data_IF_433865345114
#
_entry.id   IF_433865345114
#
_cell.length_a   1.000
_cell.length_b   1.000
_cell.length_c   1.000
_cell.angle_alpha   90.00
_cell.angle_beta   90.00
_cell.angle_gamma   90.00
#
_symmetry.space_group_name_H-M   'P 1'
#
loop_
_entity.id
_entity.type
_entity.pdbx_description
1 polymer ?
#
# COMPACT_ATOMS: atom_id res chain seq x y z
N UNK A 1 44.89 9.09 12.20
CA UNK A 1 45.08 7.79 12.65
C UNK A 1 44.08 8.11 13.68
N UNK A 2 42.82 7.16 14.01
CA UNK A 2 42.68 6.23 14.74
C UNK A 2 41.42 5.65 14.27
N UNK A 3 41.89 4.13 14.22
CA UNK A 3 40.54 3.68 13.61
C UNK A 3 39.74 2.85 14.87
N UNK A 4 38.67 2.62 14.16
CA UNK A 4 37.52 2.05 15.05
C UNK A 4 37.47 0.67 14.38
N UNK A 5 37.55 0.12 14.66
CA UNK A 5 37.30 -1.91 14.14
C UNK A 5 36.01 -1.89 15.09
N UNK A 6 34.65 -1.85 14.54
CA UNK A 6 33.62 -2.25 15.24
C UNK A 6 33.68 -4.35 14.04
N UNK A 7 33.79 -4.56 15.26
CA UNK A 7 33.71 -6.29 15.27
C UNK A 7 32.11 -6.51 15.22
N UNK A 8 32.02 -7.22 13.62
CA UNK A 8 30.69 -7.47 13.22
C UNK A 8 30.37 -8.73 14.09
N UNK A 9 29.95 -8.73 15.21
CA UNK A 9 29.17 -10.00 15.37
C UNK A 9 28.04 -10.47 14.89
N UNK A 10 28.56 -11.13 14.16
CA UNK A 10 26.88 -11.98 13.31
C UNK A 10 26.00 -12.62 14.23
N UNK A 11 24.61 -11.29 13.84
CA UNK A 11 23.19 -12.14 14.43
C UNK A 11 22.67 -12.12 13.43
N UNK A 12 21.99 -13.26 13.01
CA UNK A 12 20.73 -13.33 12.23
C UNK A 12 19.69 -12.53 12.09
N UNK A 13 19.82 -11.52 13.38
CA UNK A 13 18.26 -10.60 13.65
C UNK A 13 17.72 -9.47 12.78
N UNK A 14 19.51 -9.22 12.06
CA UNK A 14 19.11 -8.12 10.93
C UNK A 14 18.08 -8.21 10.04
N UNK A 15 17.39 -9.05 10.03
CA UNK A 15 16.49 -9.63 8.98
C UNK A 15 14.44 -9.17 9.08
N UNK A 16 14.55 -9.74 10.55
CA UNK A 16 13.18 -9.34 10.56
C UNK A 16 12.88 -7.37 11.18
N UNK A 17 11.59 -7.11 10.62
CA UNK A 17 11.54 -5.95 11.13
C UNK A 17 10.85 -5.76 12.42
N UNK A 18 11.58 -4.31 12.90
CA UNK A 18 11.97 -4.73 14.86
C UNK A 18 11.50 -3.06 14.71
N UNK A 19 11.13 -1.80 14.25
CA UNK A 19 10.52 -1.29 14.58
C UNK A 19 12.11 -0.05 15.38
N UNK A 20 11.99 1.40 15.41
CA UNK A 20 13.04 2.08 16.05
C UNK A 20 12.40 2.68 17.04
N UNK A 21 13.23 4.16 17.77
CA UNK A 21 13.30 4.87 18.49
C UNK A 21 11.53 5.69 18.15
N UNK A 22 11.00 5.48 19.39
CA UNK A 22 10.26 6.61 18.87
C UNK A 22 9.89 8.53 18.22
N UNK A 23 9.23 8.85 17.87
CA UNK A 23 9.71 9.81 17.17
C UNK A 23 9.38 10.74 17.96
N UNK A 24 9.73 12.27 18.34
CA UNK A 24 9.77 13.54 19.08
C UNK A 24 8.15 14.12 18.49
N UNK A 25 7.68 13.91 19.81
CA UNK A 25 5.86 14.41 19.14
C UNK A 25 4.59 13.72 18.96
N UNK A 26 5.50 12.00 19.02
CA UNK A 26 4.51 10.78 18.84
C UNK A 26 4.32 9.95 19.90
N UNK A 27 4.87 9.90 21.23
CA UNK A 27 4.92 9.80 22.24
C UNK A 27 3.62 8.49 22.62
N UNK A 28 3.54 7.88 22.89
CA UNK A 28 2.02 6.99 24.06
C UNK A 28 2.23 7.08 24.70
N UNK A 29 0.88 7.45 25.64
CA UNK A 29 0.91 6.97 27.29
C UNK A 29 0.36 5.27 27.59
N UNK A 30 1.75 5.05 27.72
CA UNK A 30 1.67 2.99 27.55
C UNK A 30 1.44 3.05 28.89
N UNK A 31 1.23 3.40 30.19
CA UNK A 31 0.41 3.37 31.33
C UNK A 31 -1.12 3.71 31.05
N UNK A 32 -1.80 4.79 30.47
CA UNK A 32 -2.86 4.46 30.33
C UNK A 32 -3.44 3.43 29.28
N UNK A 33 -2.13 2.85 28.29
CA UNK A 33 -2.75 1.82 27.06
C UNK A 33 -2.94 0.57 27.98
N UNK A 34 -1.85 -0.01 28.82
CA UNK A 34 -1.73 -1.51 29.40
C UNK A 34 -2.65 -1.20 30.39
N UNK A 35 -3.05 -0.12 31.56
CA UNK A 35 -4.18 -0.65 32.36
C UNK A 35 -5.45 -0.63 31.42
N UNK A 36 -5.62 0.05 30.45
CA UNK A 36 -6.89 -0.18 29.33
C UNK A 36 -6.76 -1.61 28.69
N UNK A 37 -5.82 -2.21 28.08
CA UNK A 37 -6.02 -3.38 28.07
C UNK A 37 -6.30 -4.35 28.95
N UNK A 38 -5.79 -4.28 30.21
CA UNK A 38 -5.89 -5.50 31.79
C UNK A 38 -7.51 -5.65 31.54
N UNK A 39 -7.94 -3.86 31.90
CA UNK A 39 -9.54 -3.84 31.97
C UNK A 39 -10.27 -4.19 31.40
N UNK A 40 -9.69 -4.23 29.57
CA UNK A 40 -10.39 -4.86 28.64
C UNK A 40 -10.19 -6.48 28.13
N UNK A 41 -9.55 -7.05 29.42
CA UNK A 41 -9.59 -8.92 29.39
C UNK A 41 -8.34 -9.04 28.57
N UNK A 42 -7.49 -8.36 28.39
CA UNK A 42 -5.89 -8.71 27.77
C UNK A 42 -5.21 -9.61 29.02
N UNK A 43 -4.63 -10.23 29.04
CA UNK A 43 -3.50 -11.02 29.38
C UNK A 43 -1.92 -10.84 29.53
N UNK A 44 -1.72 -9.45 29.65
CA UNK A 44 -0.14 -8.80 29.77
C UNK A 44 0.13 -8.93 30.80
N UNK A 45 1.75 -8.84 31.06
CA UNK A 45 2.49 -8.69 32.15
C UNK A 45 3.91 -8.24 32.18
N UNK A 46 4.50 -7.92 33.03
CA UNK A 46 5.78 -7.63 33.35
C UNK A 46 6.00 -6.38 32.87
N UNK A 47 7.23 -5.63 32.01
CA UNK A 47 7.84 -4.27 31.68
C UNK A 47 7.35 -4.31 30.04
N UNK A 48 7.08 -3.44 29.51
CA UNK A 48 7.00 -2.94 28.31
C UNK A 48 7.99 -2.30 27.90
N UNK A 49 8.56 -2.68 27.12
CA UNK A 49 9.51 -2.17 25.90
C UNK A 49 8.61 -1.62 24.55
N UNK A 50 8.49 -0.43 23.94
CA UNK A 50 7.91 -0.07 23.21
C UNK A 50 8.78 0.82 21.97
N UNK A 51 8.77 0.17 20.82
CA UNK A 51 9.48 0.79 19.16
C UNK A 51 8.41 1.31 18.49
N UNK A 52 8.70 2.17 17.27
CA UNK A 52 8.05 2.53 16.62
C UNK A 52 8.35 2.27 15.13
N UNK A 53 7.17 1.66 14.26
CA UNK A 53 7.82 1.58 12.72
C UNK A 53 8.10 2.62 12.31
N UNK A 54 8.96 3.04 11.11
CA UNK A 54 8.75 4.06 10.49
C UNK A 54 8.07 3.68 8.90
N UNK A 55 7.66 2.89 8.62
CA UNK A 55 6.34 2.87 7.59
C UNK A 55 5.20 2.80 8.03
N UNK A 56 4.09 3.41 6.86
CA UNK A 56 2.97 3.98 7.53
C UNK A 56 2.62 5.17 7.41
N UNK A 57 2.50 6.07 6.12
CA UNK A 57 2.43 7.21 5.98
C UNK A 57 1.22 7.31 6.56
N UNK A 58 0.07 7.19 6.87
CA UNK A 58 -1.36 6.83 7.30
C UNK A 58 -1.74 7.31 8.44
N UNK A 59 -1.01 6.06 9.35
CA UNK A 59 -1.25 5.95 10.96
C UNK A 59 0.10 5.46 11.62
N UNK A 60 0.49 6.20 12.51
CA UNK A 60 1.34 5.38 13.59
C UNK A 60 1.43 4.11 13.84
N UNK A 61 2.52 3.08 13.77
CA UNK A 61 2.41 1.87 14.66
C UNK A 61 3.54 1.45 15.51
N UNK A 62 3.23 1.11 16.55
CA UNK A 62 3.64 0.93 17.78
C UNK A 62 3.76 -0.80 18.03
N UNK A 63 5.26 -1.14 18.47
CA UNK A 63 5.22 -2.42 18.83
C UNK A 63 5.17 -2.42 20.36
N UNK A 64 4.37 -3.29 20.85
CA UNK A 64 3.89 -3.42 22.70
C UNK A 64 4.75 -4.34 22.85
N UNK A 65 6.04 -4.69 23.36
CA UNK A 65 7.02 -6.02 24.29
C UNK A 65 7.07 -6.39 25.19
N UNK A 66 5.67 -6.88 26.00
CA UNK A 66 5.88 -7.37 27.35
C UNK A 66 6.21 -8.68 27.34
N UNK A 67 6.62 -9.27 28.50
CA UNK A 67 7.37 -10.44 29.09
C UNK A 67 6.47 -11.40 28.45
N UNK A 68 4.90 -11.70 28.45
CA UNK A 68 4.33 -12.83 27.64
C UNK A 68 3.70 -12.22 26.82
N UNK A 69 3.91 -10.64 26.10
CA UNK A 69 2.74 -10.56 24.50
C UNK A 69 3.63 -9.61 23.39
N UNK A 70 3.85 -9.70 22.61
CA UNK A 70 4.08 -8.99 21.39
C UNK A 70 3.07 -8.61 20.33
N UNK A 71 3.37 -7.06 20.85
CA UNK A 71 1.93 -6.72 20.30
C UNK A 71 2.11 -5.75 19.01
N UNK A 72 1.07 -4.93 18.41
CA UNK A 72 1.03 -4.12 17.66
C UNK A 72 -0.15 -2.89 18.24
N UNK A 73 0.21 -1.74 18.23
CA UNK A 73 -1.18 -1.13 18.81
C UNK A 73 -0.88 0.00 16.89
N UNK A 74 -1.86 0.11 16.78
CA UNK A 74 -1.85 1.62 15.60
C UNK A 74 -3.17 2.71 15.83
N UNK A 75 -3.02 3.76 15.50
CA UNK A 75 -4.00 4.83 16.08
C UNK A 75 -3.35 6.04 14.97
N UNK A 76 -4.66 6.45 14.40
CA UNK A 76 -3.85 7.79 13.93
C UNK A 76 -3.39 8.52 14.00
N UNK A 77 -3.06 9.97 13.70
CA UNK A 77 -1.55 10.63 13.62
C UNK A 77 -2.55 11.92 14.46
N UNK A 78 -1.35 12.51 15.79
CA UNK A 78 -2.50 13.67 16.16
C UNK A 78 -3.02 15.31 15.23
N UNK A 79 -4.04 15.31 15.67
CA UNK A 79 -4.48 16.49 14.99
C UNK A 79 -5.02 16.36 13.57
N UNK A 80 -5.50 15.12 13.42
CA UNK A 80 -6.47 14.50 12.69
C UNK A 80 -7.71 14.35 12.54
N UNK A 81 -7.96 15.56 11.65
CA UNK A 81 -9.71 15.68 11.97
C UNK A 81 -10.53 14.86 11.27
N UNK A 82 -10.14 13.98 9.92
CA UNK A 82 -10.88 13.25 9.07
C UNK A 82 -11.30 11.83 9.84
N UNK A 83 -12.55 11.91 10.25
CA UNK A 83 -13.15 10.38 10.78
C UNK A 83 -12.56 9.44 9.75
N UNK A 84 -13.06 9.92 8.21
CA UNK A 84 -13.08 9.09 6.86
C UNK A 84 -12.10 8.39 6.47
N UNK A 85 -10.55 9.21 7.32
CA UNK A 85 -9.36 8.55 6.37
C UNK A 85 -8.56 7.79 7.30
N UNK A 86 -8.87 7.85 8.41
CA UNK A 86 -8.30 7.15 9.36
C UNK A 86 -9.14 5.98 10.58
N UNK A 87 -10.21 5.52 10.02
CA UNK A 87 -11.16 5.03 10.77
C UNK A 87 -10.53 3.37 11.31
N UNK A 88 -9.85 3.51 12.67
CA UNK A 88 -9.61 1.99 13.09
C UNK A 88 -10.65 1.12 13.34
N UNK A 89 -11.88 1.36 13.74
CA UNK A 89 -12.95 0.60 14.27
C UNK A 89 -13.27 -0.24 12.97
N UNK A 90 -13.02 0.35 11.60
CA UNK A 90 -13.12 -0.21 10.29
C UNK A 90 -12.02 -0.72 10.19
N UNK A 91 -10.61 -0.59 9.86
CA UNK A 91 -9.96 -1.61 9.98
C UNK A 91 -9.49 -2.91 10.85
N UNK A 92 -9.77 -2.82 11.58
CA UNK A 92 -9.91 -3.89 13.09
C UNK A 92 -11.10 -4.52 12.66
N UNK A 93 -12.43 -4.07 12.33
CA UNK A 93 -13.63 -5.28 11.92
C UNK A 93 -13.15 -5.62 10.79
N UNK A 94 -12.49 -5.10 9.43
CA UNK A 94 -12.15 -5.83 8.21
C UNK A 94 -11.38 -6.98 8.37
N UNK A 95 -10.05 -6.93 9.51
CA UNK A 95 -9.58 -8.27 9.98
C UNK A 95 -9.74 -9.53 10.75
N UNK A 96 -10.85 -8.79 12.20
CA UNK A 96 -12.04 -9.73 12.36
C UNK A 96 -12.81 -10.15 11.51
N UNK A 97 -13.28 -9.54 10.94
CA UNK A 97 -14.45 -10.18 9.98
C UNK A 97 -13.64 -11.80 9.09
N UNK A 98 -12.48 -11.05 8.34
CA UNK A 98 -11.85 -11.68 7.62
C UNK A 98 -10.84 -12.96 7.92
N UNK A 99 -10.67 -13.10 9.39
CA UNK A 99 -9.55 -13.89 10.20
C UNK A 99 -10.51 -15.57 9.82
N UNK A 100 -11.85 -15.57 10.00
CA UNK A 100 -12.70 -17.30 9.65
C UNK A 100 -11.81 -17.42 8.27
N UNK A 101 -11.69 -16.88 7.24
CA UNK A 101 -11.47 -17.21 5.65
C UNK A 101 -10.49 -16.85 5.33
N UNK A 102 -9.56 -16.16 6.39
CA UNK A 102 -7.92 -15.57 5.33
C UNK A 102 -7.12 -16.33 6.97
N UNK A 103 -6.33 -16.87 6.82
CA UNK A 103 -5.53 -17.28 7.78
C UNK A 103 -4.13 -16.34 8.08
N UNK A 104 -3.73 -15.89 7.34
CA UNK A 104 -2.96 -15.16 6.75
C UNK A 104 -2.97 -13.60 7.69
N UNK A 105 -3.28 -13.40 8.39
CA UNK A 105 -3.79 -12.18 9.43
C UNK A 105 -3.20 -12.07 10.36
N UNK A 106 -3.11 -10.89 10.82
CA UNK A 106 -2.74 -10.66 12.90
C UNK A 106 -3.84 -10.91 13.51
N UNK A 107 -3.75 -11.77 14.32
CA UNK A 107 -5.09 -12.11 15.40
C UNK A 107 -5.25 -10.45 16.23
N UNK A 108 -6.61 -10.08 16.23
CA UNK A 108 -7.20 -8.82 16.59
C UNK A 108 -7.32 -9.18 18.20
N UNK A 109 -6.61 -8.10 19.05
CA UNK A 109 -6.67 -8.25 20.39
C UNK A 109 -7.63 -7.67 20.99
N UNK A 110 -8.33 -6.17 20.56
CA UNK A 110 -8.81 -4.98 21.35
C UNK A 110 -9.09 -3.82 20.44
N UNK A 111 -10.11 -3.40 20.83
CA UNK A 111 -10.31 -2.07 19.68
C UNK A 111 -10.84 -1.11 20.69
N UNK A 112 -10.04 0.18 20.86
CA UNK A 112 -10.13 1.33 21.67
C UNK A 112 -11.39 2.34 21.15
N UNK A 113 -12.27 2.87 21.48
CA UNK A 113 -12.92 4.17 20.84
C UNK A 113 -13.42 4.91 21.89
N UNK A 114 -12.85 4.94 22.98
CA UNK A 114 -12.44 5.70 24.17
C UNK A 114 -11.26 6.48 24.07
N UNK A 115 -11.97 8.18 23.29
CA UNK A 115 -10.55 9.05 23.70
C UNK A 115 -9.86 9.49 24.71
N UNK A 116 -10.56 9.00 25.90
CA UNK A 116 -10.04 9.38 27.31
C UNK A 116 -8.72 8.76 27.56
N UNK A 117 -8.49 8.04 26.78
CA UNK A 117 -7.21 7.06 27.33
C UNK A 117 -5.92 7.84 26.80
N UNK A 118 -5.99 7.86 25.18
CA UNK A 118 -4.84 8.66 24.47
C UNK A 118 -5.33 9.29 23.75
N UNK A 119 -6.77 9.90 23.50
CA UNK A 119 -6.51 11.01 22.28
C UNK A 119 -7.37 10.82 21.50
N UNK A 120 -7.31 9.51 21.44
CA UNK A 120 -8.43 8.93 19.59
C UNK A 120 -8.14 7.17 20.36
N UNK A 121 -9.37 7.32 18.63
CA UNK A 121 -9.60 5.85 18.27
C UNK A 121 -8.09 4.87 18.59
N UNK A 122 -7.93 3.50 18.67
CA UNK A 122 -7.00 2.94 18.51
C UNK A 122 -7.11 1.25 18.63
N UNK A 123 -6.53 0.48 17.79
CA UNK A 123 -6.74 -1.49 18.11
C UNK A 123 -5.04 -1.64 18.37
N UNK A 124 -5.53 -2.65 18.75
CA UNK A 124 -4.29 -3.88 19.17
C UNK A 124 -4.44 -5.31 18.49
N UNK A 125 -3.27 -5.63 17.99
CA UNK A 125 -2.99 -7.04 17.26
C UNK A 125 -2.28 -7.69 17.88
N UNK A 126 -1.81 -8.79 17.67
CA UNK A 126 -1.03 -9.73 17.94
C UNK A 126 0.40 -9.76 16.99
N UNK A 127 1.43 -8.82 16.95
CA UNK A 127 2.88 -9.21 16.66
C UNK A 127 2.95 -10.73 15.20
N UNK A 128 2.82 -10.45 13.89
CA UNK A 128 3.52 -10.85 13.64
C UNK A 128 4.84 -11.07 12.91
N UNK A 129 5.56 -12.08 13.78
CA UNK A 129 7.26 -11.60 13.10
C UNK A 129 7.70 -12.64 11.86
N UNK A 130 8.36 -11.68 11.48
CA UNK A 130 8.65 -12.44 10.04
C UNK A 130 9.11 -10.55 8.81
N UNK A 131 9.57 -11.34 7.96
CA UNK A 131 10.61 -10.37 7.06
C UNK A 131 9.36 -9.49 5.94
N UNK A 132 9.24 -8.29 5.95
CA UNK A 132 8.83 -7.15 5.28
C UNK A 132 9.79 -7.06 3.86
N UNK A 133 9.42 -7.72 2.61
CA UNK A 133 9.81 -7.05 1.67
C UNK A 133 9.99 -6.18 0.58
N UNK A 134 10.82 -4.96 0.87
CA UNK A 134 11.11 -3.62 0.66
C UNK A 134 11.80 -3.54 -0.47
N UNK A 135 11.78 -2.22 -0.98
CA UNK A 135 12.63 -2.29 -2.72
C UNK A 135 14.12 -3.12 -2.53
N UNK A 136 14.71 -3.38 -1.98
CA UNK A 136 15.47 -4.32 -1.72
C UNK A 136 14.96 -5.80 -0.48
N UNK A 137 15.40 -6.89 -0.62
CA UNK A 137 15.26 -7.92 -0.02
C UNK A 137 16.69 -7.83 0.67
N UNK A 138 16.21 -8.17 1.79
CA UNK A 138 17.80 -8.53 2.65
C UNK A 138 19.21 -8.95 2.21
N UNK A 139 20.03 -8.90 1.94
CA UNK A 139 20.69 -9.57 1.28
C UNK A 139 21.17 -11.05 1.83
N UNK A 140 20.98 -11.27 3.25
CA UNK A 140 21.05 -12.63 4.40
C UNK A 140 19.98 -13.70 3.77
N UNK A 141 19.14 -13.27 2.80
CA UNK A 141 18.05 -13.96 2.15
C UNK A 141 18.44 -14.98 1.08
N UNK A 142 19.96 -14.27 0.12
CA UNK A 142 20.88 -14.48 -0.93
C UNK A 142 19.54 -15.88 -1.90
N UNK A 143 18.48 -14.99 -2.23
CA UNK A 143 17.44 -15.67 -3.12
C UNK A 143 18.19 -15.97 -4.72
N UNK A 144 17.92 -17.00 -5.28
CA UNK A 144 18.10 -18.00 -5.94
C UNK A 144 17.03 -17.10 -7.52
N UNK A 145 17.50 -17.12 -8.25
CA UNK A 145 16.26 -16.64 -9.47
C UNK A 145 15.16 -17.39 -9.09
N UNK A 146 14.95 -18.62 -8.93
CA UNK A 146 13.67 -19.39 -8.95
C UNK A 146 13.61 -18.93 -7.37
N UNK A 147 13.90 -19.13 -6.25
CA UNK A 147 13.31 -18.42 -4.89
C UNK A 147 12.25 -17.31 -5.31
N UNK A 148 12.86 -16.24 -6.31
CA UNK A 148 12.02 -14.75 -6.16
C UNK A 148 11.17 -15.37 -7.19
N UNK A 149 11.18 -16.33 -8.09
CA UNK A 149 9.92 -16.52 -8.35
C UNK A 149 9.20 -16.96 -8.01
N UNK A 150 9.46 -18.20 -6.97
CA UNK A 150 8.22 -18.89 -5.94
C UNK A 150 7.72 -17.96 -4.67
N UNK A 151 8.38 -16.61 -4.68
CA UNK A 151 8.04 -15.75 -3.90
C UNK A 151 7.18 -14.73 -4.05
N UNK A 152 7.17 -14.27 -5.99
CA UNK A 152 6.43 -13.62 -6.50
C UNK A 152 4.87 -14.55 -6.54
N UNK A 153 4.95 -15.55 -7.11
CA UNK A 153 3.48 -16.54 -7.38
C UNK A 153 2.94 -16.62 -5.76
N UNK A 154 3.64 -17.11 -4.57
CA UNK A 154 3.25 -17.10 -3.45
C UNK A 154 2.59 -15.84 -2.98
N UNK A 155 2.96 -14.42 -3.12
CA UNK A 155 2.55 -13.45 -3.13
C UNK A 155 1.29 -12.76 -3.86
N UNK A 156 1.35 -13.20 -5.31
CA UNK A 156 0.25 -13.73 -6.08
C UNK A 156 -1.13 -14.31 -5.65
N UNK A 157 -0.84 -15.68 -5.42
CA UNK A 157 -1.89 -16.66 -4.78
C UNK A 157 -2.46 -16.43 -4.07
N UNK A 158 -1.75 -15.65 -2.38
CA UNK A 158 -2.42 -14.80 -1.59
C UNK A 158 -3.27 -13.73 -2.11
N UNK A 159 -3.08 -12.44 -3.14
CA UNK A 159 -4.36 -11.98 -3.82
C UNK A 159 -5.48 -12.81 -4.19
N UNK A 160 -4.96 -13.74 -5.10
CA UNK A 160 -5.96 -14.72 -5.73
C UNK A 160 -7.23 -15.61 -4.76
N UNK A 161 -6.67 -16.20 -3.34
CA UNK A 161 -7.29 -16.23 -2.11
C UNK A 161 -8.09 -15.47 -1.63
N UNK A 162 -7.36 -14.33 -1.44
CA UNK A 162 -8.50 -12.78 -1.11
C UNK A 162 -9.65 -12.68 -1.59
N UNK A 163 -9.14 -12.63 -2.97
CA UNK A 163 -10.62 -12.37 -3.94
C UNK A 163 -11.80 -13.60 -4.35
N UNK A 164 -11.07 -14.79 -3.86
CA UNK A 164 -12.00 -15.87 -3.18
C UNK A 164 -12.83 -16.11 -1.71
N UNK A 165 -12.76 -15.23 -1.25
CA UNK A 165 -13.19 -14.96 0.23
C UNK A 165 -14.67 -14.98 -0.04
N UNK A 166 -15.71 -16.40 0.67
CA UNK A 166 -17.30 -15.78 0.47
C UNK A 166 -17.47 -14.84 1.15
N UNK A 167 -18.14 -13.96 0.79
CA UNK A 167 -18.31 -12.67 1.66
C UNK A 167 -19.93 -12.29 2.03
N UNK A 168 -20.69 -13.08 0.80
CA UNK A 168 -22.10 -12.65 0.59
C UNK A 168 -22.65 -13.51 2.30
N UNK A 169 -23.17 -12.71 2.67
CA UNK A 169 -23.92 -13.10 4.15
C UNK A 169 -23.27 -13.46 5.27
N UNK A 170 -22.14 -12.60 5.33
CA UNK A 170 -21.10 -12.32 6.32
C UNK A 170 -21.29 -11.06 6.96
N UNK A 171 -20.21 -11.10 7.53
CA UNK A 171 -19.89 -9.43 8.31
C UNK A 171 -19.29 -8.65 7.37
N UNK A 172 -18.41 -9.74 6.19
CA UNK A 172 -17.47 -8.51 5.46
C UNK A 172 -18.44 -7.97 4.22
N UNK A 173 -19.96 -8.19 4.08
CA UNK A 173 -20.84 -7.83 3.34
C UNK A 173 -21.23 -6.16 3.37
N UNK A 174 -20.87 -5.46 4.65
CA UNK A 174 -21.16 -4.39 5.21
C UNK A 174 -20.01 -3.93 4.72
N UNK A 175 -18.74 -4.16 4.15
CA UNK A 175 -17.74 -3.42 3.46
C UNK A 175 -17.80 -2.79 2.38
N UNK A 176 -19.14 -3.26 1.05
CA UNK A 176 -19.88 -3.25 -0.10
C UNK A 176 -20.69 -1.72 0.29
N UNK A 177 -20.82 -1.21 -1.01
CA UNK A 177 -21.56 0.27 -1.25
C UNK A 177 -22.73 -0.83 -2.32
N UNK A 178 -22.52 -1.65 -2.60
CA UNK A 178 -23.55 -2.31 -3.49
C UNK A 178 -23.00 -1.93 -4.86
N UNK A 179 -24.16 -2.11 -6.20
CA UNK A 179 -23.53 -2.35 -7.51
C UNK A 179 -22.78 -0.80 -7.93
N UNK A 180 -22.07 -0.90 -9.15
CA UNK A 180 -21.59 0.12 -10.20
C UNK A 180 -20.08 0.84 -9.35
N UNK A 181 -19.11 -0.34 -8.82
CA UNK A 181 -18.21 -0.35 -8.12
C UNK A 181 -16.81 0.65 -8.96
N UNK A 182 -16.92 0.01 -10.57
CA UNK A 182 -16.24 0.70 -11.16
C UNK A 182 -15.88 2.04 -11.61
N UNK A 183 -17.62 2.71 -11.71
CA UNK A 183 -18.15 4.04 -11.53
C UNK A 183 -17.78 4.95 -10.76
N UNK A 184 -18.24 4.49 -9.64
CA UNK A 184 -17.82 5.51 -7.98
C UNK A 184 -16.15 5.30 -7.91
N UNK A 185 -15.65 4.61 -8.41
CA UNK A 185 -14.12 4.65 -8.73
C UNK A 185 -13.31 5.55 -9.28
N UNK A 186 -13.88 5.56 -10.97
CA UNK A 186 -13.76 6.48 -12.12
C UNK A 186 -13.77 7.99 -11.59
N UNK A 187 -15.35 8.11 -11.50
CA UNK A 187 -15.79 9.42 -10.95
C UNK A 187 -15.30 9.99 -9.58
N UNK A 188 -14.82 9.10 -8.44
CA UNK A 188 -14.17 9.42 -7.50
C UNK A 188 -12.15 10.35 -7.52
N UNK A 189 -12.50 9.44 -8.52
CA UNK A 189 -10.45 9.60 -8.67
C UNK A 189 -10.52 11.26 -9.50
N UNK A 190 -11.32 10.86 -10.53
CA UNK A 190 -11.66 11.95 -11.53
C UNK A 190 -11.52 13.15 -10.86
N UNK A 191 -12.57 13.22 -9.95
CA UNK A 191 -13.26 14.63 -9.21
C UNK A 191 -11.83 14.86 -7.98
N UNK A 192 -11.31 13.81 -7.47
CA UNK A 192 -9.79 14.03 -6.34
C UNK A 192 -8.74 14.31 -7.56
N UNK A 193 -9.01 14.07 -8.76
CA UNK A 193 -7.88 15.11 -9.44
C UNK A 193 -7.93 16.16 -9.93
N UNK A 194 -8.65 16.79 -10.27
CA UNK A 194 -9.53 18.49 -10.26
C UNK A 194 -9.44 18.95 -9.34
N UNK A 195 -9.77 18.50 -7.91
CA UNK A 195 -9.40 19.38 -7.24
C UNK A 195 -8.14 19.54 -6.59
N UNK A 196 -7.14 18.44 -6.84
CA UNK A 196 -5.88 18.83 -6.68
C UNK A 196 -4.73 19.13 -7.58
N UNK A 197 -5.50 19.72 -8.60
CA UNK A 197 -4.63 19.91 -10.13
C UNK A 197 -3.61 21.37 -10.02
N UNK A 198 -2.52 20.63 -10.26
CA UNK A 198 -1.50 22.42 -10.53
C UNK A 198 -1.47 22.81 -11.18
N UNK A 199 -1.25 23.83 -12.06
CA UNK A 199 -0.95 24.28 -13.37
C UNK A 199 0.22 23.36 -14.19
N UNK A 200 0.92 23.38 -13.60
CA UNK A 200 2.51 22.84 -13.59
C UNK A 200 2.22 21.40 -13.99
N UNK A 201 1.56 20.34 -13.93
CA UNK A 201 0.92 19.10 -14.00
C UNK A 201 0.37 18.87 -15.59
N UNK A 202 0.37 18.09 -16.10
CA UNK A 202 -0.74 17.91 -17.07
C UNK A 202 -2.09 17.53 -16.50
N UNK A 203 -3.40 17.90 -17.08
CA UNK A 203 -4.74 17.79 -16.96
C UNK A 203 -4.98 16.40 -16.92
N UNK A 204 -4.92 15.33 -17.76
CA UNK A 204 -5.15 14.11 -18.10
C UNK A 204 -6.21 13.67 -18.71
N UNK A 205 -6.66 15.18 -19.48
CA UNK A 205 -7.79 15.31 -20.36
C UNK A 205 -8.45 14.06 -20.75
N UNK A 206 -7.63 13.54 -21.78
CA UNK A 206 -7.96 12.57 -22.71
C UNK A 206 -7.71 10.79 -22.04
N UNK A 207 -6.86 10.87 -21.02
CA UNK A 207 -7.04 9.48 -20.19
C UNK A 207 -8.50 9.41 -19.28
N UNK A 208 -8.45 10.98 -18.54
CA UNK A 208 -9.79 10.76 -17.75
C UNK A 208 -11.12 10.66 -18.55
N UNK A 209 -11.03 11.37 -20.37
CA UNK A 209 -12.13 10.83 -21.03
C UNK A 209 -12.16 9.51 -21.24
N UNK A 210 -11.35 9.00 -21.40
CA UNK A 210 -11.47 7.65 -22.10
C UNK A 210 -11.68 6.46 -20.81
N UNK A 211 -11.31 6.55 -19.45
CA UNK A 211 -12.08 6.00 -18.47
C UNK A 211 -13.15 6.07 -18.69
N UNK A 212 -13.93 7.24 -18.40
CA UNK A 212 -15.30 7.30 -18.46
C UNK A 212 -16.23 6.95 -19.54
N UNK A 213 -15.53 6.63 -20.97
CA UNK A 213 -16.16 5.82 -22.11
C UNK A 213 -16.09 4.53 -21.96
N UNK A 214 -14.74 4.27 -21.42
CA UNK A 214 -14.39 2.57 -21.07
C UNK A 214 -14.48 1.93 -19.89
N UNK A 215 -15.64 3.03 -19.14
CA UNK A 215 -16.06 1.76 -17.47
C UNK A 215 -16.84 0.66 -17.82
N UNK A 216 -15.87 -0.76 -17.30
CA UNK A 216 -16.98 -2.05 -17.52
C UNK A 216 -18.02 -1.88 -16.34
N UNK A 217 -19.03 -2.89 -16.83
CA UNK A 217 -19.87 -3.59 -16.06
C UNK A 217 -19.21 -4.17 -14.85
N UNK A 218 -19.72 -3.42 -13.71
CA UNK A 218 -19.47 -4.46 -12.44
C UNK A 218 -19.83 -6.21 -12.65
N UNK A 219 -18.56 -7.04 -12.52
CA UNK A 219 -18.28 -8.27 -12.66
C UNK A 219 -17.54 -8.67 -11.17
N UNK A 220 -18.33 -10.29 -11.05
CA UNK A 220 -17.90 -10.86 -9.66
C UNK A 220 -16.98 -9.71 -8.83
N UNK A 221 -17.92 -9.34 -7.94
CA UNK A 221 -17.29 -8.33 -6.98
C UNK A 221 -16.96 -9.40 -6.08
N UNK A 222 -15.67 -9.08 -5.46
CA UNK A 222 -15.10 -9.74 -4.06
C UNK A 222 -14.88 -8.71 -2.99
N UNK A 223 -14.03 -9.20 -2.67
CA UNK A 223 -13.34 -8.41 -1.25
C UNK A 223 -11.93 -7.81 -1.71
N UNK A 224 -11.53 -7.07 -2.00
CA UNK A 224 -10.58 -6.61 -2.20
C UNK A 224 -9.46 -5.86 -1.36
N UNK A 225 -8.62 -5.69 -1.77
CA UNK A 225 -6.95 -5.01 -0.68
C UNK A 225 -7.24 -3.37 -1.08
N UNK A 226 -7.23 -3.06 -2.35
CA UNK A 226 -6.93 -1.40 -2.61
C UNK A 226 -5.71 -1.05 -2.55
N UNK A 227 -4.60 -1.65 -1.78
CA UNK A 227 -3.21 -1.27 -1.93
C UNK A 227 -1.98 -2.55 -2.14
N UNK A 228 -2.46 -3.60 -2.83
CA UNK A 228 -1.70 -4.66 -2.67
C UNK A 228 -0.27 -4.88 -3.03
N UNK A 229 0.80 -4.51 -2.31
CA UNK A 229 1.76 -4.63 -2.29
C UNK A 229 3.14 -6.01 -1.96
N UNK A 230 3.90 -5.69 -2.10
CA UNK A 230 5.45 -6.77 -1.54
C UNK A 230 5.13 -6.15 0.03
N UNK A 231 5.91 -4.92 0.12
CA UNK A 231 5.57 -4.90 1.50
C UNK A 231 4.50 -4.34 2.30
N UNK A 232 3.40 -4.85 1.98
CA UNK A 232 2.35 -4.90 2.63
C UNK A 232 2.16 -6.71 2.90
N UNK A 233 3.03 -7.22 2.80
CA UNK A 233 3.08 -8.67 3.02
C UNK A 233 4.15 -9.12 4.15
N UNK A 234 4.64 -10.23 5.11
CA UNK A 234 5.13 -10.69 6.07
C UNK A 234 5.58 -12.12 5.22
N UNK A 235 6.54 -12.01 5.42
CA UNK A 235 6.92 -13.30 4.69
C UNK A 235 8.00 -14.15 6.09
N UNK A 236 7.72 -15.66 6.24
CA UNK A 236 7.94 -16.70 7.41
C UNK A 236 9.89 -16.46 7.11
N UNK A 237 10.48 -15.88 8.70
CA UNK A 237 12.21 -16.02 8.60
C UNK A 237 12.45 -17.09 8.24
N UNK A 238 12.26 -18.54 8.36
CA UNK A 238 11.95 -19.83 8.19
C UNK A 238 12.35 -20.38 6.77
N UNK A 239 10.97 -19.93 5.95
CA UNK A 239 11.13 -20.31 4.66
C UNK A 239 10.40 -18.73 4.21
N UNK A 240 11.48 -18.08 3.69
CA UNK A 240 10.87 -16.48 3.40
C UNK A 240 10.79 -16.23 1.81
N UNK A 241 9.86 -17.72 1.13
CA UNK A 241 9.43 -17.49 0.14
C UNK A 241 7.54 -17.49 0.24
N UNK A 242 7.25 -17.80 1.75
CA UNK A 242 5.94 -18.04 2.07
C UNK A 242 5.67 -16.73 2.97
N UNK A 243 4.46 -16.35 2.52
CA UNK A 243 3.65 -15.16 2.95
C UNK A 243 2.49 -16.06 4.32
N UNK A 244 3.05 -15.34 5.54
CA UNK A 244 2.58 -15.43 6.83
C UNK A 244 1.49 -14.44 7.60
N UNK A 245 1.66 -12.95 6.66
CA UNK A 245 1.16 -12.02 6.91
C UNK A 245 0.74 -11.16 6.07
N UNK A 246 -0.67 -10.44 5.65
CA UNK A 246 -0.78 -9.40 5.06
C UNK A 246 -1.35 -8.26 5.82
N UNK A 247 -1.01 -6.77 5.53
CA UNK A 247 -1.08 -5.93 6.25
C UNK A 247 -1.41 -4.53 5.51
N UNK A 248 -2.34 -3.66 6.22
CA UNK A 248 -2.59 -2.52 6.02
C UNK A 248 -3.80 -2.38 5.01
N UNK A 249 -4.98 -2.72 6.17
CA UNK A 249 -6.38 -3.05 5.06
C UNK A 249 -7.75 -1.94 5.19
N UNK A 250 -6.64 -0.64 5.89
CA UNK A 250 -7.45 0.67 6.00
C UNK A 250 -8.50 0.94 4.40
N UNK A 251 -7.61 0.30 3.39
CA UNK A 251 -8.53 0.44 2.09
C UNK A 251 -9.35 -1.01 1.66
N UNK A 252 -9.33 -1.87 2.41
CA UNK A 252 -9.92 -2.78 1.70
C UNK A 252 -12.02 -2.89 1.97
N UNK A 253 -12.26 -3.73 0.64
CA UNK A 253 -13.78 -3.33 0.44
C UNK A 253 -14.21 -4.05 -0.36
N UNK A 254 -15.75 -4.45 -0.88
CA UNK A 254 -16.30 -5.17 -1.57
C UNK A 254 -16.39 -4.36 -3.19
N UNK A 255 -15.25 -4.96 -3.74
CA UNK A 255 -15.18 -3.68 -4.86
C UNK A 255 -14.38 -5.65 -6.68
N UNK A 256 -14.23 -4.70 -7.51
CA UNK A 256 -13.83 -5.28 -8.71
C UNK A 256 -12.01 -5.55 -8.36
N UNK A 257 -11.88 -7.47 -8.65
CA UNK A 257 -10.71 -7.85 -8.23
C UNK A 257 -9.61 -7.64 -9.52
N UNK A 258 -10.16 -7.20 -10.71
CA UNK A 258 -9.15 -6.69 -11.66
C UNK A 258 -9.03 -4.96 -11.48
N UNK A 259 -9.70 -3.99 -10.85
CA UNK A 259 -8.97 -2.92 -10.76
C UNK A 259 -8.11 -2.49 -9.62
N UNK A 260 -8.70 -4.03 -8.69
CA UNK A 260 -7.57 -4.27 -7.43
C UNK A 260 -6.09 -4.73 -7.88
N UNK A 261 -5.86 -5.42 -9.14
CA UNK A 261 -5.17 -6.17 -9.82
C UNK A 261 -4.14 -4.99 -10.55
N UNK A 262 -5.35 -3.96 -11.17
CA UNK A 262 -4.58 -2.76 -12.40
C UNK A 262 -3.99 -2.11 -10.95
N UNK A 263 -4.51 -1.56 -9.75
CA UNK A 263 -3.88 -0.72 -8.81
C UNK A 263 -2.90 -1.31 -8.13
N UNK A 264 -2.58 -2.28 -8.10
CA UNK A 264 -1.27 -3.28 -7.87
C UNK A 264 -0.21 -3.62 -8.87
N UNK A 265 -0.70 -3.50 -10.42
CA UNK A 265 0.35 -3.49 -11.03
C UNK A 265 1.05 -1.89 -11.30
N UNK A 266 0.04 -1.14 -10.96
CA UNK A 266 0.90 0.43 -11.06
C UNK A 266 2.31 0.82 -10.43
N UNK A 267 2.01 0.34 -9.50
CA UNK A 267 3.09 0.32 -8.26
C UNK A 267 4.98 -0.72 -8.83
N UNK A 268 3.90 -1.82 -9.78
CA UNK A 268 5.22 -2.82 -10.21
C UNK A 268 6.19 -2.44 -10.95
N UNK A 269 7.60 -1.95 -10.45
CA UNK A 269 8.41 -1.66 -11.70
C UNK A 269 9.62 -2.70 -11.83
N UNK A 270 9.51 -2.66 -13.09
CA UNK A 270 10.05 -4.02 -13.93
C UNK A 270 12.12 -2.99 -13.98
N UNK A 271 12.61 -4.08 -14.49
CA UNK A 271 13.99 -3.81 -14.39
C UNK A 271 14.06 -3.09 -16.27
N UNK A 272 12.83 -3.34 -17.23
CA UNK A 272 13.14 -2.76 -18.40
C UNK A 272 12.73 -1.52 -18.37
N UNK A 273 11.78 -1.03 -17.18
CA UNK A 273 11.67 0.32 -17.08
C UNK A 273 12.53 1.35 -17.31
N UNK A 274 12.10 2.83 -17.35
CA UNK A 274 12.97 4.09 -17.20
C UNK A 274 13.37 4.87 -15.76
N UNK A 275 14.66 4.93 -15.77
CA UNK A 275 15.14 5.94 -14.69
C UNK A 275 13.76 6.36 -13.80
N UNK A 276 13.19 6.94 -14.70
CA UNK A 276 12.36 7.79 -12.94
C UNK A 276 10.80 7.07 -12.50
N UNK A 277 10.85 5.70 -13.14
CA UNK A 277 9.95 4.34 -12.00
C UNK A 277 10.94 3.84 -11.61
N UNK A 278 12.11 3.15 -11.82
CA UNK A 278 13.31 3.21 -11.02
C UNK A 278 13.45 3.39 -9.62
N UNK A 279 13.59 5.07 -9.95
CA UNK A 279 13.67 5.98 -9.05
C UNK A 279 11.93 5.84 -7.94
N UNK A 280 11.55 5.67 -7.93
CA UNK A 280 9.99 5.04 -7.40
C UNK A 280 9.68 4.19 -6.68
N UNK A 281 10.84 2.89 -7.08
CA UNK A 281 10.40 1.34 -6.68
C UNK A 281 10.10 1.61 -5.19
N UNK A 282 9.50 0.41 -5.14
CA UNK A 282 9.53 0.22 -3.02
C UNK A 282 9.55 -1.19 -2.73
N UNK A 283 9.11 -1.75 -4.33
CA UNK A 283 9.06 -3.55 -3.81
C UNK A 283 9.89 -3.73 -4.87
N UNK A 284 10.79 -5.24 -4.60
CA UNK A 284 11.51 -6.19 -5.65
C UNK A 284 11.09 -6.24 -6.48
N UNK A 285 9.94 -5.78 -7.47
CA UNK A 285 9.66 -6.45 -8.57
C UNK A 285 10.32 -6.47 -9.32
N UNK A 286 11.36 -5.59 -9.90
CA UNK A 286 12.62 -5.72 -10.80
C UNK A 286 13.48 -6.86 -10.61
N UNK A 287 13.45 -7.93 -9.51
CA UNK A 287 14.60 -8.87 -9.19
C UNK A 287 14.57 -10.13 -10.38
N UNK A 288 15.50 -10.62 -11.16
CA UNK A 288 15.41 -11.58 -11.53
C UNK A 288 14.92 -12.71 -11.17
N UNK A 289 13.50 -13.02 -12.10
CA UNK A 289 12.70 -14.74 -11.19
C UNK A 289 11.22 -14.01 -10.84
N UNK A 290 11.18 -12.17 -10.90
CA UNK A 290 9.43 -11.76 -10.64
C UNK A 290 9.49 -11.88 -12.05
N UNK A 291 7.71 -11.87 -12.20
CA UNK A 291 7.10 -12.04 -13.18
C UNK A 291 6.60 -10.47 -13.67
N UNK A 292 6.48 -10.27 -15.33
CA UNK A 292 6.50 -8.88 -15.28
C UNK A 292 5.09 -8.89 -15.38
N UNK A 293 4.73 -7.39 -15.39
CA UNK A 293 3.09 -7.04 -15.18
C UNK A 293 2.56 -7.78 -16.71
N UNK A 294 2.78 -7.86 -17.81
CA UNK A 294 2.03 -9.07 -18.33
C UNK A 294 1.62 -10.45 -18.22
N UNK A 295 3.14 -11.13 -17.46
CA UNK A 295 2.93 -12.34 -16.91
C UNK A 295 2.06 -12.67 -15.69
N UNK A 296 2.04 -11.13 -14.24
CA UNK A 296 1.65 -11.55 -13.67
C UNK A 296 -0.47 -11.44 -14.06
N UNK A 297 -0.66 -10.57 -15.20
CA UNK A 297 -2.30 -10.64 -15.95
C UNK A 297 -2.45 -12.21 -15.90
N UNK A 298 -1.49 -12.73 -16.83
CA UNK A 298 -1.90 -13.84 -17.36
C UNK A 298 -1.79 -14.97 -16.22
N UNK A 299 -1.18 -15.12 -15.50
CA UNK A 299 -0.96 -15.81 -14.47
C UNK A 299 -2.57 -15.92 -13.78
N UNK A 300 -2.73 -14.55 -13.22
CA UNK A 300 -4.28 -14.31 -12.45
C UNK A 300 -4.92 -14.68 -13.40
N UNK A 301 -5.76 -14.13 -14.65
CA UNK A 301 -6.72 -14.49 -15.72
C UNK A 301 -7.02 -16.43 -15.85
N UNK A 302 -5.67 -16.80 -15.55
CA UNK A 302 -5.38 -18.37 -16.02
C UNK A 302 -5.94 -18.57 -14.90
N UNK A 303 -5.58 -18.70 -13.24
CA UNK A 303 -5.51 -18.82 -11.91
C UNK A 303 -7.51 -18.80 -11.81
N UNK A 304 -8.14 -17.40 -12.06
CA UNK A 304 -9.35 -17.16 -11.94
C UNK A 304 -10.50 -17.76 -12.42
N UNK A 305 -10.07 -17.75 -14.09
CA UNK A 305 -10.48 -17.69 -14.91
C UNK A 305 -11.28 -16.65 -15.71
N UNK A 306 -11.15 -15.28 -15.38
CA UNK A 306 -11.82 -14.15 -15.25
C UNK A 306 -11.39 -13.70 -17.13
N UNK A 307 -12.36 -13.10 -17.63
CA UNK A 307 -11.78 -12.71 -18.89
C UNK A 307 -12.64 -11.31 -19.10
N UNK A 308 -11.67 -10.55 -19.17
CA UNK A 308 -11.89 -9.24 -19.39
C UNK A 308 -11.87 -8.96 -20.38
N UNK A 309 -12.79 -7.95 -21.27
CA UNK A 309 -13.41 -7.37 -22.47
C UNK A 309 -11.99 -6.60 -23.09
N UNK A 310 -11.51 -5.40 -21.87
CA UNK A 310 -10.76 -4.75 -22.05
C UNK A 310 -10.08 -4.51 -21.05
N UNK A 311 -8.71 -5.37 -20.84
CA UNK A 311 -7.55 -5.39 -19.45
C UNK A 311 -7.11 -4.14 -19.59
N UNK A 312 -6.89 -3.19 -20.79
CA UNK A 312 -6.29 -1.82 -20.90
C UNK A 312 -7.31 -1.11 -20.05
N UNK A 313 -8.27 -0.87 -19.82
CA UNK A 313 -8.73 -0.67 -18.54
C UNK A 313 -8.73 -0.01 -16.96
N UNK A 314 -8.09 -1.38 -16.94
CA UNK A 314 -8.21 -1.44 -15.18
C UNK A 314 -6.32 -0.87 -14.92
N UNK A 315 -5.74 -1.38 -16.33
CA UNK A 315 -3.69 -0.82 -16.30
C UNK A 315 -3.77 0.64 -16.32
N UNK A 316 -4.70 1.24 -17.02
CA UNK A 316 -4.94 2.83 -17.44
C UNK A 316 -5.94 3.40 -15.94
N UNK A 317 -6.19 2.32 -15.00
CA UNK A 317 -6.95 2.95 -14.14
C UNK A 317 -5.81 3.15 -13.41
N UNK A 318 -5.52 1.71 -13.02
CA UNK A 318 -4.51 1.92 -12.09
C UNK A 318 -2.93 2.95 -11.73
N UNK A 319 -2.72 3.55 -12.87
CA UNK A 319 -1.86 4.19 -13.34
C UNK A 319 -2.50 5.72 -12.98
N UNK A 320 -3.53 5.94 -13.67
CA UNK A 320 -4.47 7.39 -13.16
C UNK A 320 -4.55 7.46 -11.55
N UNK A 321 -5.57 6.46 -10.73
CA UNK A 321 -5.32 6.48 -9.73
C UNK A 321 -3.96 6.33 -8.92
N UNK A 322 -3.00 5.86 -9.43
CA UNK A 322 -1.28 6.02 -8.62
C UNK A 322 -1.23 8.18 -8.88
N UNK A 323 -1.48 8.49 -10.35
CA UNK A 323 -1.16 9.56 -10.58
C UNK A 323 -1.65 10.22 -9.75
N UNK A 324 -3.24 10.44 -9.42
CA UNK A 324 -3.97 11.36 -8.57
C UNK A 324 -3.40 11.15 -7.03
N UNK A 325 -2.81 10.02 -6.29
CA UNK A 325 -2.02 9.77 -4.99
C UNK A 325 -0.93 11.04 -5.13
N UNK A 326 -0.48 10.77 -6.23
CA UNK A 326 0.72 11.46 -6.42
C UNK A 326 0.86 13.18 -6.22
N UNK A 327 -0.06 12.94 -7.08
CA UNK A 327 -0.67 14.74 -7.31
C UNK A 327 -0.87 15.19 -5.88
N UNK A 328 -1.80 14.34 -5.42
CA UNK A 328 -2.53 14.56 -4.00
C UNK A 328 -1.10 15.03 -2.42
N UNK A 329 -0.37 14.36 -2.84
CA UNK A 329 0.36 14.52 -2.00
C UNK A 329 1.62 16.03 -2.73
N UNK A 330 1.83 15.77 -4.07
CA UNK A 330 2.34 17.20 -4.52
C UNK A 330 1.75 18.76 -4.28
N UNK A 331 0.52 18.48 -4.41
CA UNK A 331 -0.71 19.81 -3.95
C UNK A 331 0.08 20.31 -2.80
N UNK A 332 0.29 19.40 -1.80
CA UNK A 332 0.35 19.71 -0.39
C UNK A 332 1.70 20.77 -1.02
N UNK A 333 2.46 19.89 -1.03
CA UNK A 333 4.31 20.58 -1.40
C UNK A 333 3.79 21.69 -2.17
N UNK A 334 3.22 22.28 -3.36
CA UNK A 334 3.16 23.29 -4.51
C UNK A 334 2.45 24.25 -3.58
N UNK A 335 1.62 23.96 -2.62
CA UNK A 335 1.12 25.24 -1.39
C UNK A 335 1.26 25.16 -0.64
N UNK A 336 2.68 24.77 0.03
CA UNK A 336 3.31 25.21 1.10
C UNK A 336 2.68 24.38 2.12
N UNK A 337 2.15 23.47 2.25
CA UNK A 337 1.46 23.03 3.12
C UNK A 337 2.27 21.91 3.85
N UNK A 338 3.19 21.43 3.69
CA UNK A 338 4.14 20.68 3.58
C UNK A 338 5.45 21.38 3.38
N UNK A 339 6.73 21.00 3.99
CA UNK A 339 7.92 21.27 3.31
C UNK A 339 8.88 20.08 3.10
N UNK A 340 8.47 19.48 3.22
CA UNK A 340 9.42 17.62 3.20
C UNK A 340 9.73 17.66 1.45
N UNK A 341 10.96 17.77 1.55
CA UNK A 341 11.64 17.86 0.43
C UNK A 341 11.82 16.59 -0.74
N UNK A 342 11.68 15.37 -0.24
CA UNK A 342 11.09 14.19 -0.89
C UNK A 342 9.83 14.38 -1.82
N UNK A 343 9.01 15.31 -1.62
CA UNK A 343 7.97 15.02 -2.48
C UNK A 343 7.80 16.92 -3.84
N UNK A 344 9.12 17.38 -3.77
CA UNK A 344 9.51 18.47 -4.57
C UNK A 344 9.22 17.95 -6.00
N UNK A 345 9.96 16.80 -6.20
CA UNK A 345 9.94 16.52 -7.65
C UNK A 345 8.74 15.45 -8.16
N UNK A 346 7.92 15.30 -7.58
CA UNK A 346 6.53 14.15 -7.82
C UNK A 346 5.62 14.94 -8.81
N UNK A 347 6.05 16.23 -9.50
CA UNK A 347 5.55 16.40 -10.91
C UNK A 347 6.19 15.39 -12.20
N UNK A 348 7.13 15.06 -11.64
CA UNK A 348 8.21 14.03 -12.46
C UNK A 348 7.52 12.64 -12.65
N UNK A 349 7.27 12.36 -11.72
CA UNK A 349 6.43 11.26 -11.41
C UNK A 349 5.08 11.30 -12.27
N UNK A 350 4.48 12.14 -11.90
CA UNK A 350 2.95 12.88 -12.16
C UNK A 350 2.94 12.50 -14.37
N UNK A 351 4.24 13.47 -14.58
CA UNK A 351 4.13 13.32 -15.89
C UNK A 351 5.05 12.11 -16.34
N UNK A 352 5.69 11.37 -16.01
CA UNK A 352 5.76 9.94 -16.54
C UNK A 352 4.29 9.28 -16.84
N UNK A 353 3.70 8.85 -15.72
CA UNK A 353 2.00 8.41 -15.40
C UNK A 353 1.03 8.97 -16.52
N UNK A 354 1.47 10.21 -16.69
CA UNK A 354 0.63 10.34 -17.86
C UNK A 354 1.29 9.91 -18.90
N UNK A 355 2.34 10.22 -19.78
CA UNK A 355 2.63 9.68 -20.80
C UNK A 355 2.54 8.18 -21.07
N UNK A 356 2.78 7.51 -19.86
CA UNK A 356 2.71 5.86 -20.31
C UNK A 356 1.00 5.57 -20.63
N UNK A 357 0.27 6.14 -19.78
CA UNK A 357 -1.58 6.38 -19.83
C UNK A 357 -1.99 6.47 -21.08
N UNK A 358 -1.09 7.40 -21.99
CA UNK A 358 -1.71 8.19 -22.78
C UNK A 358 -0.91 6.91 -24.11
N UNK A 359 0.10 6.52 -23.86
CA UNK A 359 0.33 5.05 -24.96
C UNK A 359 -0.02 4.14 -24.69
N UNK A 360 -1.20 3.55 -23.65
CA UNK A 360 -1.71 2.56 -23.29
C UNK A 360 -3.37 2.34 -24.36
N UNK A 361 -3.50 3.79 -24.37
CA UNK A 361 -4.96 4.22 -24.86
C UNK A 361 -4.52 4.42 -26.42
N UNK A 362 -3.32 4.69 -26.91
CA UNK A 362 -2.83 5.13 -28.32
C UNK A 362 -2.74 6.09 -28.82
N UNK A 363 -2.79 6.88 -27.64
CA UNK A 363 -2.70 8.71 -27.80
C UNK A 363 -1.17 9.34 -27.99
N UNK A 364 -1.05 9.76 -28.94
CA UNK A 364 0.24 10.46 -28.96
C UNK A 364 0.58 11.75 -28.52
N UNK A 365 -0.16 12.29 -28.68
CA UNK A 365 -1.02 13.61 -28.04
C UNK A 365 -1.03 14.15 -27.27
N UNK A 366 -0.16 15.44 -26.54
CA UNK A 366 0.25 15.74 -25.23
C UNK A 366 -0.41 17.09 -24.84
N UNK A 367 -1.59 17.14 -24.58
CA UNK A 367 -2.21 18.47 -23.87
C UNK A 367 -1.85 19.00 -23.26
N UNK A 368 -1.02 20.58 -22.83
CA UNK A 368 -0.58 21.06 -22.17
C UNK A 368 -0.63 22.30 -22.08
N UNK A 369 -0.94 23.28 -21.07
CA UNK A 369 -1.19 24.54 -20.62
C UNK A 369 0.08 24.91 -21.12
N UNK A 370 0.67 26.50 -21.44
CA UNK A 370 2.26 27.23 -21.78
C UNK A 370 3.52 26.52 -19.86
N UNK A 371 2.70 26.99 -19.12
CA UNK A 371 3.22 26.05 -17.65
C UNK A 371 3.48 24.66 -17.66
N UNK A 372 2.36 23.95 -17.86
CA UNK A 372 3.13 22.91 -18.02
C UNK A 372 3.65 21.96 -19.37
N UNK A 373 3.55 22.85 -20.56
CA UNK A 373 4.57 22.51 -21.81
C UNK A 373 6.02 22.83 -21.10
N UNK A 374 6.41 24.24 -20.71
CA UNK A 374 7.68 24.06 -20.02
C UNK A 374 7.89 23.19 -18.84
N UNK A 375 7.33 22.44 -17.88
CA UNK A 375 7.66 21.41 -17.36
C UNK A 375 8.13 19.99 -17.98
N UNK A 376 7.21 19.85 -19.11
CA UNK A 376 6.88 19.02 -20.20
C UNK A 376 8.26 18.53 -20.74
N UNK A 377 8.72 20.11 -21.09
CA UNK A 377 10.04 19.78 -22.14
C UNK A 377 11.56 19.90 -20.41
N UNK A 378 11.00 20.24 -19.54
CA UNK A 378 12.56 20.07 -18.28
C UNK A 378 12.00 18.09 -18.17
N UNK A 379 10.95 17.75 -18.18
CA UNK A 379 10.92 16.14 -17.86
C UNK A 379 11.74 15.52 -19.25
N UNK A 380 11.51 15.83 -20.73
CA UNK A 380 12.08 15.46 -21.91
C UNK A 380 13.83 15.11 -21.47
N UNK A 381 14.37 16.82 -21.24
CA UNK A 381 15.65 16.69 -20.83
C UNK A 381 16.15 16.11 -19.59
N UNK A 382 15.56 15.56 -18.65
CA UNK A 382 15.38 15.08 -17.70
C UNK A 382 15.67 13.56 -18.21
N UNK A 383 14.97 12.84 -18.81
CA UNK A 383 14.64 11.77 -19.94
C UNK A 383 15.63 11.75 -20.58
N UNK A 384 16.68 13.14 -21.24
CA UNK A 384 17.52 12.72 -21.78
C UNK A 384 17.30 12.49 -23.48
N UNK A 385 16.33 13.00 -24.03
CA UNK A 385 15.75 13.22 -25.08
C UNK A 385 15.46 14.83 -25.56
#
# INVERSE_FOLDING_TARGET
>A
MYGLKHKIQGNNMSVIDIGGSIREGEELDIRAVGNWLIENGSEISGNVEVTQYSGGASNWTYRLKYDNADLILRRPPKGTKAKSAHDMAREYHVQKWLAPYYPVLPEMVALCQDESVIGCDFYVMKRIEGIIPRAKLPPELNFTQQQVHELCINVLDKLIELHQVPYQGTELEKLGKGDGYCRRQVEGWDARYVKAHTINVPSFKFVRKWLNENIPADSNPCLIHNDWRFDNVILDPKNPTQVIGVLDWEMATIGDPLMDLGSALAYWVEDTDNQIFKSTRRQPTHLKGMLTRKEVVEYYLEKTGLKPDNWAFYEVFGIFRLAVIAQQIYYRYYHKQTDNPAFKDFWIVIHALHIRALKLIGIQKIEANEVAQKYLEKFKEILGK
#
